data_IF_879420705797
#
_entry.id   IF_879420705797
#
_cell.length_a   1.000
_cell.length_b   1.000
_cell.length_c   1.000
_cell.angle_alpha   90.00
_cell.angle_beta   90.00
_cell.angle_gamma   90.00
#
_symmetry.space_group_name_H-M   'P 1'
#
loop_
_entity.id
_entity.type
_entity.pdbx_description
1 polymer ?
#
# COMPACT_ATOMS: atom_id res chain seq x y z
N UNK A 1 -9.92 61.59 -29.10
CA UNK A 1 -9.84 61.27 -27.47
C UNK A 1 -10.65 60.12 -27.36
N UNK A 2 -10.91 59.59 -28.26
CA UNK A 2 -11.74 57.86 -28.09
C UNK A 2 -11.18 56.85 -28.30
N UNK A 3 -9.80 56.70 -28.83
CA UNK A 3 -9.03 55.87 -29.17
C UNK A 3 -8.37 55.56 -28.22
N UNK A 4 -7.40 56.52 -26.96
CA UNK A 4 -6.72 56.36 -25.96
C UNK A 4 -7.82 55.94 -24.59
N UNK A 5 -9.20 56.06 -24.81
CA UNK A 5 -10.02 55.25 -23.52
C UNK A 5 -10.31 54.09 -24.58
N UNK A 6 -10.62 53.33 -25.45
CA UNK A 6 -10.33 51.78 -25.73
C UNK A 6 -9.20 51.09 -25.74
N UNK A 7 -7.93 52.01 -25.45
CA UNK A 7 -6.51 51.21 -25.27
C UNK A 7 -6.28 51.12 -23.56
N UNK A 8 -6.90 51.92 -22.78
CA UNK A 8 -7.32 52.15 -21.47
C UNK A 8 -7.86 50.89 -21.13
N UNK A 9 -9.09 50.68 -21.60
CA UNK A 9 -9.89 49.63 -21.41
C UNK A 9 -9.60 47.96 -21.80
N UNK A 10 -8.93 47.88 -22.76
CA UNK A 10 -8.09 47.04 -23.36
C UNK A 10 -7.22 46.49 -22.48
N UNK A 11 -6.41 47.94 -22.02
CA UNK A 11 -4.97 47.47 -21.04
C UNK A 11 -5.53 46.51 -19.62
N UNK A 12 -6.55 47.72 -18.94
CA UNK A 12 -7.45 47.24 -17.76
C UNK A 12 -7.97 45.67 -17.68
N UNK A 13 -8.98 45.60 -19.16
CA UNK A 13 -8.84 43.86 -19.24
C UNK A 13 -7.82 42.96 -19.37
N UNK A 14 -6.41 43.01 -19.69
CA UNK A 14 -5.72 42.25 -20.16
C UNK A 14 -4.96 42.22 -18.40
N UNK A 15 -4.98 43.61 -17.74
CA UNK A 15 -4.48 43.00 -15.95
C UNK A 15 -5.48 42.20 -15.46
N UNK A 16 -6.97 42.58 -15.19
CA UNK A 16 -7.72 41.74 -15.17
C UNK A 16 -7.84 40.18 -15.47
N UNK A 17 -7.37 40.02 -16.46
CA UNK A 17 -7.14 38.74 -16.85
C UNK A 17 -5.90 37.67 -16.66
N UNK A 18 -4.98 38.41 -15.95
CA UNK A 18 -3.55 38.18 -15.59
C UNK A 18 -3.65 37.44 -13.74
N UNK A 19 -4.93 38.52 -13.43
CA UNK A 19 -4.70 38.26 -11.95
C UNK A 19 -5.34 36.82 -11.42
N UNK A 20 -6.51 36.69 -12.36
CA UNK A 20 -7.70 35.54 -12.26
C UNK A 20 -6.71 33.93 -12.86
N UNK A 21 -5.38 34.31 -13.02
CA UNK A 21 -4.84 32.86 -13.38
C UNK A 21 -4.05 31.84 -12.55
N UNK A 22 -3.65 32.71 -11.03
CA UNK A 22 -3.28 32.66 -9.75
C UNK A 22 -4.72 31.27 -9.16
N UNK A 23 -5.59 31.23 -9.58
CA UNK A 23 -6.63 30.25 -9.21
C UNK A 23 -6.46 28.19 -9.13
N UNK A 24 -5.32 28.48 -10.41
CA UNK A 24 -4.72 26.57 -10.46
C UNK A 24 -3.28 26.50 -9.94
N UNK A 25 -3.41 27.56 -8.79
CA UNK A 25 -2.23 27.74 -7.76
C UNK A 25 -3.15 27.04 -6.47
N UNK A 26 -4.24 27.42 -6.24
CA UNK A 26 -4.96 27.08 -5.15
C UNK A 26 -5.09 25.31 -4.86
N UNK A 27 -4.06 25.57 -3.75
CA UNK A 27 -3.77 23.79 -3.07
C UNK A 27 -4.64 22.87 -3.62
N UNK A 28 -4.18 22.05 -4.25
CA UNK A 28 -4.20 20.51 -4.83
C UNK A 28 -4.63 19.72 -3.62
N UNK A 29 -5.94 19.52 -3.09
CA UNK A 29 -5.63 18.09 -1.94
C UNK A 29 -4.55 16.96 -2.24
N UNK A 30 -3.61 17.14 -1.32
CA UNK A 30 -2.72 16.23 -1.22
C UNK A 30 -2.84 14.73 -1.36
N UNK A 31 -3.19 13.46 -1.95
CA UNK A 31 -3.18 12.38 -2.51
C UNK A 31 -3.07 12.07 -1.36
N UNK A 32 -3.79 11.68 -0.52
CA UNK A 32 -4.39 10.61 0.57
C UNK A 32 -3.33 9.03 0.04
N UNK A 33 -2.96 8.53 0.88
CA UNK A 33 -2.18 7.06 0.65
C UNK A 33 -3.42 6.33 1.16
N UNK A 34 -3.98 5.03 0.50
CA UNK A 34 -4.73 4.20 1.35
C UNK A 34 -3.83 3.22 1.69
N UNK A 35 -3.48 2.62 2.33
CA UNK A 35 -3.03 1.06 2.86
C UNK A 35 -3.92 0.15 3.46
N UNK A 36 -3.56 -1.17 2.67
CA UNK A 36 -4.17 -2.78 2.53
C UNK A 36 -3.83 -3.49 3.50
N UNK A 37 -4.27 -4.34 4.12
CA UNK A 37 -4.05 -5.74 4.16
C UNK A 37 -4.39 -6.68 3.42
N UNK A 38 -3.74 -7.61 3.78
CA UNK A 38 -4.91 -9.14 3.30
C UNK A 38 -5.61 -9.40 4.68
N UNK A 39 -6.78 -9.51 4.40
CA UNK A 39 -8.08 -10.13 5.04
C UNK A 39 -8.60 -11.37 4.36
N UNK A 40 -8.40 -12.28 5.12
CA UNK A 40 -8.75 -13.98 4.76
C UNK A 40 -9.33 -14.50 5.90
N UNK A 41 -10.63 -15.82 5.90
CA UNK A 41 -10.36 -16.54 7.10
C UNK A 41 -9.81 -17.89 6.56
N UNK A 42 -9.25 -18.48 7.41
CA UNK A 42 -8.24 -19.59 7.13
C UNK A 42 -9.32 -20.94 6.93
N UNK A 43 -9.20 -21.44 5.71
CA UNK A 43 -10.22 -22.92 5.64
C UNK A 43 -9.28 -23.83 6.50
N UNK A 44 -10.26 -24.03 7.71
CA UNK A 44 -9.67 -25.07 8.32
C UNK A 44 -10.14 -26.34 8.54
N UNK A 45 -9.11 -27.34 7.43
CA UNK A 45 -9.18 -28.59 6.93
C UNK A 45 -9.18 -29.78 8.45
N UNK A 46 -10.18 -30.67 8.67
CA UNK A 46 -10.39 -31.59 9.86
C UNK A 46 -8.79 -32.77 10.04
N UNK A 47 -8.27 -31.15 11.16
CA UNK A 47 -6.40 -31.88 11.06
C UNK A 47 -6.62 -33.00 11.79
N UNK A 48 -5.67 -34.12 12.22
CA UNK A 48 -5.17 -34.87 12.91
C UNK A 48 -3.96 -34.01 13.88
N UNK A 49 -4.47 -33.68 15.05
CA UNK A 49 -3.39 -33.38 15.83
C UNK A 49 -1.95 -33.79 16.07
N UNK A 50 -0.81 -33.02 15.77
CA UNK A 50 0.01 -34.03 15.68
C UNK A 50 0.97 -33.58 17.16
N UNK A 51 1.77 -34.00 17.94
CA UNK A 51 2.25 -34.22 19.35
C UNK A 51 3.88 -33.45 18.63
N UNK A 52 4.09 -32.70 18.35
CA UNK A 52 5.35 -31.45 17.50
C UNK A 52 5.66 -30.27 17.41
N UNK A 53 6.22 -29.72 17.74
CA UNK A 53 6.23 -28.41 17.24
C UNK A 53 6.89 -27.80 16.52
N UNK A 54 6.41 -26.47 15.70
CA UNK A 54 6.87 -26.13 14.41
C UNK A 54 7.08 -24.62 14.47
N UNK A 55 8.53 -24.36 13.94
CA UNK A 55 8.78 -22.91 13.79
C UNK A 55 8.32 -22.53 12.28
N UNK A 56 7.92 -21.22 12.64
CA UNK A 56 7.40 -20.53 11.35
C UNK A 56 8.74 -19.12 11.25
N UNK A 57 9.48 -19.32 10.48
CA UNK A 57 10.77 -18.84 9.94
C UNK A 57 10.09 -17.98 8.70
N UNK A 58 10.38 -16.38 8.73
CA UNK A 58 10.45 -15.11 7.59
C UNK A 58 10.39 -16.06 6.82
N UNK A 59 9.39 -15.52 5.79
CA UNK A 59 9.13 -16.04 4.52
C UNK A 59 10.42 -15.20 4.05
N UNK A 60 10.81 -15.45 2.68
CA UNK A 60 11.47 -14.79 1.78
C UNK A 60 10.74 -14.83 0.07
N UNK A 61 10.99 -13.61 -0.08
CA UNK A 61 9.89 -13.40 -1.36
C UNK A 61 10.92 -12.49 -2.62
N UNK A 62 10.69 -12.71 -3.72
CA UNK A 62 11.11 -11.97 -4.33
C UNK A 62 11.31 -10.57 -4.37
N UNK A 63 12.56 -9.69 -4.59
CA UNK A 63 12.83 -8.05 -4.17
C UNK A 63 11.74 -7.39 -4.85
N UNK A 64 11.32 -7.78 -6.16
CA UNK A 64 10.12 -6.99 -6.84
C UNK A 64 8.90 -6.99 -6.09
N UNK A 65 8.54 -7.97 -4.96
CA UNK A 65 7.44 -7.82 -4.76
C UNK A 65 8.07 -7.41 -2.85
N UNK A 66 9.20 -7.32 -2.63
CA UNK A 66 10.02 -6.72 -0.82
C UNK A 66 9.51 -5.84 -0.92
N UNK A 67 8.16 -4.60 -0.86
CA UNK A 67 7.77 -3.48 -0.62
C UNK A 67 6.51 -2.90 -0.38
N UNK A 68 6.41 -2.13 0.38
CA UNK A 68 4.75 -1.90 0.79
C UNK A 68 3.85 -1.04 -0.08
N UNK A 69 4.62 -0.77 -1.76
CA UNK A 69 3.84 -0.45 -2.68
C UNK A 69 3.09 -1.94 -3.65
N UNK A 70 2.15 -1.41 -3.68
CA UNK A 70 1.25 -2.48 -4.27
C UNK A 70 1.55 -2.54 -5.94
N UNK A 71 2.21 -3.13 -6.23
CA UNK A 71 2.77 -4.09 -7.76
C UNK A 71 1.53 -4.58 -8.61
N UNK A 72 1.48 -3.76 -9.69
CA UNK A 72 0.52 -4.75 -10.69
C UNK A 72 1.05 -4.52 -12.31
N UNK A 73 1.16 -5.46 -13.21
CA UNK A 73 1.19 -6.03 -14.26
C UNK A 73 0.31 -6.05 -15.28
N UNK A 74 0.53 -4.88 -16.07
CA UNK A 74 -0.58 -4.63 -17.57
C UNK A 74 -0.01 -5.41 -18.69
N UNK A 75 0.96 -5.42 -18.70
CA UNK A 75 2.01 -6.73 -19.68
C UNK A 75 2.88 -7.44 -19.58
N UNK A 76 3.44 -8.16 -20.31
CA UNK A 76 3.90 -9.70 -19.60
C UNK A 76 5.36 -8.92 -19.16
N UNK A 77 6.00 -8.12 -19.12
CA UNK A 77 7.12 -7.73 -19.01
C UNK A 77 7.32 -6.17 -18.78
N UNK A 78 6.07 -5.43 -17.74
CA UNK A 78 5.98 -4.34 -17.67
C UNK A 78 5.11 -4.27 -15.80
N UNK A 79 6.01 -3.83 -14.82
CA UNK A 79 5.52 -3.78 -13.39
C UNK A 79 5.68 -2.04 -13.22
N UNK A 80 4.15 -1.71 -12.72
CA UNK A 80 3.91 -0.68 -12.22
C UNK A 80 3.61 -0.81 -10.71
N UNK A 81 3.91 0.40 -10.06
CA UNK A 81 3.27 0.32 -8.56
C UNK A 81 2.05 1.21 -8.43
N UNK A 82 0.92 1.01 -7.74
CA UNK A 82 -0.10 2.12 -7.31
C UNK A 82 0.80 3.45 -6.66
N UNK A 83 0.90 4.53 -6.86
CA UNK A 83 1.22 5.61 -6.15
C UNK A 83 0.64 5.83 -4.57
N UNK A 84 -1.02 5.85 -4.49
CA UNK A 84 -1.40 5.87 -4.04
C UNK A 84 -2.26 4.57 -2.85
N UNK A 85 -1.58 3.66 -3.59
CA UNK A 85 -2.47 2.44 -2.65
C UNK A 85 -1.04 1.59 -2.26
N UNK A 86 -0.80 1.05 -1.00
CA UNK A 86 0.30 0.81 -0.35
C UNK A 86 -0.14 -0.53 0.77
N UNK A 87 0.76 -1.67 0.87
CA UNK A 87 0.80 -2.74 1.81
C UNK A 87 0.09 -1.75 2.99
N UNK A 88 -0.05 -2.20 4.28
CA UNK A 88 0.45 -1.47 5.46
C UNK A 88 1.28 -2.43 6.55
N UNK A 89 1.93 -2.96 5.67
CA UNK A 89 2.76 -3.78 6.17
C UNK A 89 3.42 -4.57 4.74
N UNK A 90 5.13 -4.93 4.79
CA UNK A 90 5.31 -5.61 3.74
C UNK A 90 4.84 -6.98 3.68
N UNK A 91 4.39 -7.53 2.41
CA UNK A 91 4.03 -8.79 1.56
C UNK A 91 4.99 -10.15 2.74
N UNK A 92 6.06 -9.78 2.52
CA UNK A 92 6.65 -10.84 3.66
C UNK A 92 6.40 -10.72 4.99
N UNK A 93 5.82 -10.04 5.77
CA UNK A 93 5.64 -10.00 6.93
C UNK A 93 3.79 -10.48 6.96
N UNK A 94 3.59 -10.52 6.21
CA UNK A 94 1.61 -9.88 6.11
C UNK A 94 2.00 -11.55 6.06
N UNK A 95 2.21 -12.19 4.98
CA UNK A 95 2.37 -13.58 4.79
C UNK A 95 3.08 -14.85 5.73
N UNK A 96 3.92 -13.84 6.25
CA UNK A 96 4.27 -14.72 7.22
C UNK A 96 3.52 -14.68 8.99
N UNK A 97 2.97 -13.86 9.32
CA UNK A 97 2.06 -13.82 10.33
C UNK A 97 0.79 -14.66 10.04
N UNK A 98 0.39 -14.42 8.53
CA UNK A 98 -0.98 -14.65 8.31
C UNK A 98 -1.31 -16.31 8.34
N UNK A 99 0.37 -17.38 8.16
CA UNK A 99 0.51 -18.60 7.89
C UNK A 99 0.61 -18.41 9.63
N UNK A 100 1.40 -18.21 10.23
CA UNK A 100 1.33 -18.33 11.45
C UNK A 100 0.37 -18.60 12.56
N UNK A 101 -0.97 -17.42 12.18
CA UNK A 101 -2.28 -17.19 12.69
C UNK A 101 -2.73 -18.22 12.18
N UNK A 102 -2.96 -18.77 10.71
CA UNK A 102 -3.81 -19.53 10.73
C UNK A 102 -3.21 -21.35 11.09
N UNK A 103 -1.66 -21.76 11.10
CA UNK A 103 -0.83 -22.31 11.74
C UNK A 103 -1.71 -22.86 13.39
N UNK A 104 -1.60 -21.84 13.78
CA UNK A 104 -2.27 -21.75 15.46
C UNK A 104 -3.70 -21.76 15.42
N UNK A 105 -4.06 -21.73 14.36
CA UNK A 105 -5.90 -21.37 14.57
C UNK A 105 -6.43 -23.01 14.30
N UNK A 106 -5.56 -24.21 13.15
CA UNK A 106 -5.87 -25.11 12.87
C UNK A 106 -5.62 -26.36 13.50
N UNK A 107 -5.35 -25.87 15.13
CA UNK A 107 -4.53 -26.61 16.31
C UNK A 107 -4.09 -28.12 15.64
N UNK A 108 -3.20 -28.10 14.40
CA UNK A 108 -2.59 -29.10 14.23
C UNK A 108 -1.21 -29.88 14.78
N UNK A 109 -0.55 -28.98 15.50
CA UNK A 109 0.35 -29.11 15.97
C UNK A 109 0.46 -28.42 17.81
N UNK A 110 0.98 -28.89 18.19
CA UNK A 110 1.35 -28.75 20.12
C UNK A 110 2.12 -27.40 19.68
N UNK A 111 2.66 -26.78 19.21
CA UNK A 111 3.17 -25.28 19.35
C UNK A 111 3.69 -24.99 17.89
N UNK A 112 2.91 -23.39 17.71
CA UNK A 112 3.56 -23.04 16.50
C UNK A 112 4.49 -21.63 17.45
N UNK A 113 6.08 -22.03 17.26
CA UNK A 113 6.69 -21.04 17.23
C UNK A 113 7.20 -19.73 16.20
N UNK A 114 8.00 -18.58 16.52
CA UNK A 114 8.84 -17.72 16.16
C UNK A 114 10.35 -17.79 16.57
N UNK A 115 11.39 -17.77 15.47
CA UNK A 115 12.63 -17.61 15.77
C UNK A 115 12.64 -16.61 17.26
N UNK A 116 12.56 -15.93 17.51
CA UNK A 116 12.82 -14.81 18.69
C UNK A 116 11.90 -15.87 20.02
N UNK A 117 11.13 -16.79 19.73
CA UNK A 117 10.55 -17.12 21.26
C UNK A 117 11.39 -18.27 21.07
N UNK A 118 12.41 -19.02 20.32
CA UNK A 118 13.66 -20.36 20.45
C UNK A 118 14.60 -19.30 21.40
N UNK A 119 14.67 -17.84 21.82
CA UNK A 119 15.94 -17.60 22.15
C UNK A 119 15.34 -17.09 23.82
N UNK A 120 13.86 -17.31 24.06
CA UNK A 120 13.82 -17.27 25.67
C UNK A 120 14.26 -18.27 26.42
N UNK A 121 15.12 -18.47 27.07
CA UNK A 121 15.59 -19.22 28.76
C UNK A 121 14.18 -19.98 29.10
#
# INVERSE_FOLDING_TARGET
MKFKNILKKILLFAVLTFLTGCGSLIKQPAPIITYYQLDYSPEISNTVPINKTILIKQFFINGTYDRDAIMYSDEKYKCNYYPYKQWISTPQDMITESFRRDFMKSGAFKGVITPGQLLKP
#
